data_IF_671896425787
#
_entry.id   IF_671896425787
#
_cell.length_a   1.000
_cell.length_b   1.000
_cell.length_c   1.000
_cell.angle_alpha   90.00
_cell.angle_beta   90.00
_cell.angle_gamma   90.00
#
_symmetry.space_group_name_H-M   'P 1'
#
loop_
_entity.id
_entity.type
_entity.pdbx_description
1 polymer ?
#
# COMPACT_ATOMS: atom_id res chain seq x y z
N UNK A 1 10.32 9.47 -14.79
CA UNK A 1 10.31 8.79 -13.10
C UNK A 1 9.35 7.62 -13.46
N UNK A 2 9.71 6.86 -13.92
CA UNK A 2 8.81 5.27 -14.04
C UNK A 2 9.56 4.29 -14.14
N UNK A 3 11.22 4.64 -13.69
CA UNK A 3 11.97 3.22 -14.34
C UNK A 3 12.65 2.34 -12.86
N UNK A 4 12.05 3.23 -12.15
CA UNK A 4 12.38 2.73 -10.47
C UNK A 4 11.53 1.49 -10.57
N UNK A 5 10.37 1.12 -10.63
CA UNK A 5 9.35 0.45 -10.39
C UNK A 5 9.82 -1.09 -11.53
N UNK A 6 10.52 -0.78 -12.22
CA UNK A 6 10.47 -2.10 -13.26
C UNK A 6 11.96 -3.18 -12.38
N UNK A 7 12.44 -2.70 -11.35
CA UNK A 7 13.41 -3.60 -10.77
C UNK A 7 13.29 -4.07 -9.32
N UNK A 8 11.93 -3.89 -8.41
CA UNK A 8 11.96 -4.40 -7.44
C UNK A 8 10.60 -5.07 -6.78
N UNK A 9 10.05 -5.75 -7.08
CA UNK A 9 8.93 -6.66 -6.62
C UNK A 9 9.01 -6.35 -4.94
N UNK A 10 10.33 -6.47 -4.35
CA UNK A 10 10.23 -6.59 -2.59
C UNK A 10 10.94 -5.36 -2.49
N UNK A 11 11.41 -4.12 -3.38
CA UNK A 11 11.87 -3.06 -3.24
C UNK A 11 10.71 -2.21 -2.38
N UNK A 12 10.39 -1.78 -0.74
CA UNK A 12 9.26 -1.09 -0.52
C UNK A 12 9.56 0.45 -0.93
N UNK A 13 10.00 1.20 -1.38
CA UNK A 13 10.16 2.46 -1.92
C UNK A 13 9.84 2.45 -3.15
N UNK A 14 9.55 1.36 -4.28
CA UNK A 14 9.30 1.14 -5.39
C UNK A 14 7.91 0.79 -5.30
N UNK A 15 7.26 0.07 -4.30
CA UNK A 15 6.03 -0.28 -4.16
C UNK A 15 4.77 0.69 -3.51
N UNK A 16 5.77 1.53 -2.53
CA UNK A 16 5.10 3.16 -2.04
C UNK A 16 5.04 4.19 -3.16
N UNK A 17 6.26 4.56 -4.52
CA UNK A 17 6.19 5.11 -5.54
C UNK A 17 4.79 4.74 -6.26
N UNK A 18 4.59 3.32 -7.12
CA UNK A 18 3.44 3.02 -7.27
C UNK A 18 1.84 2.98 -6.83
N UNK A 19 1.91 2.70 -5.47
CA UNK A 19 1.34 2.78 -4.63
C UNK A 19 0.45 4.50 -4.60
N UNK A 20 1.04 5.66 -4.37
CA UNK A 20 1.02 6.80 -5.05
C UNK A 20 0.33 7.35 -6.05
N UNK A 21 0.96 6.86 -7.27
CA UNK A 21 0.57 7.23 -8.22
C UNK A 21 -0.77 6.63 -8.38
N UNK A 22 -0.88 5.63 -8.32
CA UNK A 22 -2.42 4.69 -8.14
C UNK A 22 -3.55 5.51 -7.61
N UNK A 23 -3.13 5.82 -6.40
CA UNK A 23 -3.83 6.91 -5.97
C UNK A 23 -3.98 8.42 -6.12
N UNK A 24 -3.30 8.70 -7.14
CA UNK A 24 -3.41 10.14 -7.88
C UNK A 24 -3.54 10.27 -9.34
N UNK A 25 -3.73 8.78 -9.55
CA UNK A 25 -5.06 8.15 -10.85
C UNK A 25 -6.11 7.69 -9.91
N UNK A 26 -6.58 7.71 -9.36
CA UNK A 26 -8.15 7.12 -9.07
C UNK A 26 -7.96 5.96 -8.79
N UNK A 27 -6.88 5.12 -8.86
CA UNK A 27 -7.17 3.56 -8.82
C UNK A 27 -6.27 3.32 -6.89
N UNK A 28 -7.39 3.48 -6.32
CA UNK A 28 -6.93 3.33 -5.04
C UNK A 28 -7.26 2.00 -4.37
N UNK A 29 -8.02 0.84 -4.88
CA UNK A 29 -7.93 -0.43 -4.46
C UNK A 29 -7.02 -1.04 -5.22
N UNK A 30 -6.54 -0.39 -5.94
CA UNK A 30 -5.07 -1.23 -7.00
C UNK A 30 -3.87 -0.72 -5.31
N UNK A 31 -3.66 0.82 -5.48
CA UNK A 31 -2.71 1.12 -4.41
C UNK A 31 -3.02 0.24 -2.86
N UNK A 32 -3.66 0.21 -2.57
CA UNK A 32 -4.37 -0.36 -1.44
C UNK A 32 -4.05 -1.98 -1.04
N UNK A 33 -4.38 -3.23 -2.47
CA UNK A 33 -4.18 -4.00 -2.73
C UNK A 33 -2.58 -4.36 -2.79
N UNK A 34 -1.93 -3.42 -3.26
CA UNK A 34 -0.29 -3.48 -3.58
C UNK A 34 0.24 -3.30 -2.26
N UNK A 35 -0.38 -2.41 -1.66
CA UNK A 35 0.73 -2.67 -0.32
C UNK A 35 0.23 -3.46 0.45
N UNK A 36 -1.13 -3.88 0.95
CA UNK A 36 -1.36 -5.35 1.69
C UNK A 36 -0.63 -6.57 1.53
N UNK A 37 -0.65 -6.66 0.30
CA UNK A 37 0.17 -7.61 -0.41
C UNK A 37 1.52 -8.09 -0.47
N UNK A 38 2.26 -6.86 -0.59
CA UNK A 38 3.65 -6.24 -0.09
C UNK A 38 4.11 -6.77 1.75
N UNK A 39 3.12 -5.84 2.21
CA UNK A 39 3.29 -6.25 3.91
C UNK A 39 3.04 -7.73 4.75
N UNK A 40 2.48 -8.38 3.47
CA UNK A 40 2.20 -9.67 4.10
C UNK A 40 3.26 -10.48 3.75
N UNK A 41 4.07 -10.25 2.48
CA UNK A 41 5.27 -11.07 2.20
C UNK A 41 6.50 -10.53 2.59
N UNK A 42 6.57 -9.27 3.05
CA UNK A 42 8.13 -8.89 3.60
C UNK A 42 7.78 -8.65 4.99
N UNK A 43 7.96 -9.68 5.92
CA UNK A 43 8.16 -9.30 7.53
C UNK A 43 9.28 -7.87 7.83
N UNK A 44 9.48 -7.91 8.94
CA UNK A 44 10.68 -6.46 9.38
C UNK A 44 10.44 -5.40 9.21
N UNK A 45 11.29 -4.24 9.11
CA UNK A 45 11.46 -3.04 8.59
C UNK A 45 10.55 -2.31 7.54
N UNK A 46 10.61 -3.02 6.03
CA UNK A 46 9.81 -2.76 5.30
C UNK A 46 8.78 -3.11 5.18
N UNK A 47 8.13 -4.01 6.23
CA UNK A 47 6.47 -4.35 6.29
C UNK A 47 5.96 -2.88 7.09
N UNK A 48 6.79 -2.41 8.15
CA UNK A 48 6.72 -1.70 8.96
C UNK A 48 6.15 -0.26 8.19
N UNK A 49 7.59 -0.18 7.09
CA UNK A 49 7.27 1.37 6.04
C UNK A 49 6.28 1.06 5.42
N UNK A 50 5.69 0.03 5.01
CA UNK A 50 5.07 -0.07 3.89
C UNK A 50 3.22 -0.11 4.52
N UNK A 51 3.44 -0.26 5.85
CA UNK A 51 2.01 -0.47 6.42
C UNK A 51 2.49 1.04 7.15
N UNK A 52 2.94 1.66 7.75
CA UNK A 52 2.67 3.31 8.04
C UNK A 52 2.33 4.28 6.97
N UNK A 53 2.90 3.68 5.66
CA UNK A 53 2.32 4.34 4.20
C UNK A 53 0.63 4.04 4.20
N UNK A 54 0.13 2.64 4.28
CA UNK A 54 -0.46 2.59 3.66
C UNK A 54 -1.58 2.97 4.77
N UNK A 55 -1.86 3.73 5.83
CA UNK A 55 -2.19 4.25 7.17
C UNK A 55 -2.49 5.65 6.68
N UNK A 56 -0.96 6.33 6.11
CA UNK A 56 -1.88 7.88 5.70
C UNK A 56 -2.19 7.89 4.33
N UNK A 57 -2.08 6.76 3.67
CA UNK A 57 -2.96 7.38 2.41
C UNK A 57 -4.44 6.59 2.69
N UNK A 58 -5.01 5.89 3.80
CA UNK A 58 -6.33 5.64 4.14
C UNK A 58 -6.74 7.48 4.37
N UNK A 59 -5.69 8.20 5.53
CA UNK A 59 -5.98 9.55 6.06
C UNK A 59 -6.34 10.19 4.25
N UNK A 60 -5.65 10.08 3.56
CA UNK A 60 -6.02 11.35 2.21
C UNK A 60 -6.90 10.89 1.39
N UNK A 61 -7.53 9.37 1.68
CA UNK A 61 -8.41 9.33 0.88
C UNK A 61 -9.67 9.32 1.41
N UNK A 62 -9.56 9.22 2.93
CA UNK A 62 -10.91 9.89 3.93
C UNK A 62 -10.99 8.26 4.69
N UNK A 63 -11.47 8.72 5.92
CA UNK A 63 -11.33 7.30 6.49
C UNK A 63 -12.52 6.37 6.83
N UNK A 64 -13.67 7.24 6.35
CA UNK A 64 -15.12 6.88 6.11
C UNK A 64 -15.24 6.28 4.86
N UNK A 65 -14.40 6.64 3.79
CA UNK A 65 -14.16 5.80 2.40
C UNK A 65 -14.63 3.90 2.39
N UNK A 66 -15.46 3.77 1.53
CA UNK A 66 -15.61 2.11 1.74
C UNK A 66 -14.76 1.17 1.12
N UNK A 67 -13.56 1.96 0.20
CA UNK A 67 -12.64 1.20 -0.05
C UNK A 67 -11.25 0.86 1.46
N UNK A 68 -11.27 2.57 1.93
CA UNK A 68 -10.36 2.15 3.30
C UNK A 68 -10.86 1.21 3.98
N UNK A 69 -12.16 1.03 4.08
CA UNK A 69 -12.57 0.19 5.22
C UNK A 69 -12.38 -1.58 4.76
N UNK A 70 -12.42 -1.83 3.80
CA UNK A 70 -12.13 -3.14 2.94
C UNK A 70 -10.50 -3.10 3.15
N UNK A 71 -10.09 -2.27 2.88
CA UNK A 71 -8.52 -2.10 3.18
C UNK A 71 -8.42 -2.87 4.49
N UNK A 72 -8.35 -2.15 5.67
CA UNK A 72 -8.40 -2.09 6.75
C UNK A 72 -8.90 -3.56 7.49
N UNK A 73 -9.85 -4.41 6.92
CA UNK A 73 -9.73 -5.54 7.13
C UNK A 73 -8.67 -6.62 6.54
N UNK A 74 -8.65 -6.20 5.68
CA UNK A 74 -7.62 -6.90 4.35
C UNK A 74 -5.85 -7.13 5.76
N UNK A 75 -5.46 -5.87 5.66
CA UNK A 75 -4.88 -5.77 6.65
C UNK A 75 -4.32 -6.40 7.71
N UNK A 76 -5.38 -6.27 8.57
CA UNK A 76 -5.80 -7.22 9.38
C UNK A 76 -5.22 -8.70 9.54
N UNK A 77 -6.11 -8.78 8.35
CA UNK A 77 -6.20 -10.42 7.59
C UNK A 77 -4.54 -10.75 7.56
N UNK A 78 -3.76 -9.59 6.86
CA UNK A 78 -2.47 -10.09 6.62
C UNK A 78 -1.17 -10.38 7.51
N UNK A 79 -1.76 -9.39 8.95
CA UNK A 79 -1.38 -9.00 9.99
C UNK A 79 -1.03 -10.60 11.16
N UNK A 80 -1.86 -11.28 10.69
CA UNK A 80 -2.25 -12.55 11.78
C UNK A 80 -2.35 -13.59 10.87
#
# INVERSE_FOLDING_TARGET
MRAAAADGPDDVAAQLAVADLDVLGGHVEDAFARLVRFIALHPGDDRETARAHLVDLYTVVGTDDPRVQASRRRLAAALF
#
